data_IF_920907696182
#
_entry.id   IF_920907696182
#
_cell.length_a   1.000
_cell.length_b   1.000
_cell.length_c   1.000
_cell.angle_alpha   90.00
_cell.angle_beta   90.00
_cell.angle_gamma   90.00
#
_symmetry.space_group_name_H-M   'P 1'
#
loop_
_entity.id
_entity.type
_entity.pdbx_description
1 polymer ?
#
# COMPACT_ATOMS: atom_id res chain seq x y z
N UNK A 1 -16.96 -24.81 -7.72
CA UNK A 1 -16.19 -24.36 -8.36
C UNK A 1 -16.40 -22.88 -7.97
N UNK A 2 -16.01 -22.08 -7.57
CA UNK A 2 -15.48 -20.62 -7.56
C UNK A 2 -14.28 -20.60 -7.65
N UNK A 3 -14.41 -19.88 -8.99
CA UNK A 3 -12.83 -19.48 -9.72
C UNK A 3 -12.37 -17.81 -9.23
N UNK A 4 -11.79 -17.49 -9.43
CA UNK A 4 -11.21 -16.22 -9.44
C UNK A 4 -9.70 -15.69 -10.16
N UNK A 5 -9.87 -14.71 -10.95
CA UNK A 5 -8.61 -14.23 -11.23
C UNK A 5 -8.16 -13.31 -11.13
N UNK A 6 -6.79 -13.49 -10.20
CA UNK A 6 -6.01 -12.38 -10.27
C UNK A 6 -5.52 -11.79 -11.12
N UNK A 7 -5.38 -10.86 -11.01
CA UNK A 7 -4.31 -9.88 -11.96
C UNK A 7 -3.85 -9.08 -11.99
N UNK A 8 -2.85 -8.51 -12.27
CA UNK A 8 -1.56 -7.38 -12.22
C UNK A 8 -1.05 -6.95 -13.25
N UNK A 9 -1.78 -5.49 -13.22
CA UNK A 9 -0.82 -4.76 -13.63
C UNK A 9 -0.05 -3.79 -13.95
N UNK A 10 0.41 -3.11 -14.99
CA UNK A 10 1.85 -2.37 -14.50
C UNK A 10 1.34 -1.08 -15.11
N UNK A 11 1.58 -0.34 -14.06
CA UNK A 11 1.55 1.09 -14.99
C UNK A 11 2.36 1.92 -15.42
N UNK A 12 1.52 2.88 -16.94
CA UNK A 12 2.89 2.69 -18.69
C UNK A 12 2.82 4.04 -18.24
N UNK A 13 1.81 5.15 -17.58
CA UNK A 13 1.69 6.31 -17.62
C UNK A 13 0.33 6.53 -16.43
N UNK A 14 0.69 8.17 -15.85
CA UNK A 14 -0.05 8.89 -15.01
C UNK A 14 -1.12 8.35 -15.10
N UNK A 15 -1.99 8.49 -13.78
CA UNK A 15 -2.90 8.31 -13.37
C UNK A 15 -4.29 8.86 -13.01
N UNK A 16 -5.09 9.10 -13.71
CA UNK A 16 -6.23 10.39 -13.18
C UNK A 16 -7.73 9.41 -12.59
N UNK A 17 -7.63 9.33 -11.54
CA UNK A 17 -8.95 8.65 -10.69
C UNK A 17 -8.31 9.03 -9.57
N UNK A 18 -9.16 7.90 -8.53
CA UNK A 18 -8.91 7.37 -6.73
C UNK A 18 -7.44 7.55 -6.40
N UNK A 19 -7.44 8.60 -5.28
CA UNK A 19 -5.72 8.06 -5.29
C UNK A 19 -5.41 6.79 -4.56
N UNK A 20 -6.01 5.74 -3.80
CA UNK A 20 -5.94 5.07 -3.24
C UNK A 20 -6.56 3.54 -3.72
N UNK A 21 -6.61 3.38 -4.62
CA UNK A 21 -7.59 2.25 -5.64
C UNK A 21 -7.89 2.75 -6.81
N UNK A 22 -7.69 1.84 -8.03
CA UNK A 22 -8.75 1.56 -9.05
C UNK A 22 -9.87 1.33 -9.06
N UNK A 23 -11.50 1.77 -8.96
CA UNK A 23 -12.43 1.26 -9.10
C UNK A 23 -12.93 0.46 -9.75
N UNK A 24 -13.60 -0.89 -9.42
CA UNK A 24 -14.35 -1.81 -9.86
C UNK A 24 -15.04 -1.59 -10.94
N UNK A 25 -15.36 -0.33 -11.16
CA UNK A 25 -16.49 0.19 -12.08
C UNK A 25 -15.30 0.45 -13.47
N UNK A 26 -13.95 1.18 -12.63
CA UNK A 26 -12.89 1.46 -13.83
C UNK A 26 -12.57 0.44 -14.60
N UNK A 27 -12.58 -0.67 -13.83
CA UNK A 27 -11.56 -1.77 -14.31
C UNK A 27 -12.43 -2.18 -15.16
N UNK A 28 -13.58 -2.46 -15.12
CA UNK A 28 -15.18 -3.05 -15.67
C UNK A 28 -15.58 -2.54 -16.88
N UNK A 29 -15.04 -0.90 -16.90
CA UNK A 29 -14.99 0.40 -18.02
C UNK A 29 -14.45 -0.17 -19.65
N UNK A 30 -13.03 -0.27 -18.62
CA UNK A 30 -11.97 -1.28 -19.28
C UNK A 30 -11.78 -2.07 -20.03
N UNK A 31 -12.30 -3.20 -19.29
CA UNK A 31 -12.70 -4.22 -19.80
C UNK A 31 -13.88 -4.54 -20.67
N UNK A 32 -14.51 -3.69 -20.46
CA UNK A 32 -15.87 -3.80 -21.43
C UNK A 32 -15.32 -3.34 -23.07
N UNK A 33 -14.27 -2.58 -23.17
CA UNK A 33 -13.84 -2.14 -24.23
C UNK A 33 -13.28 -3.00 -25.41
N UNK A 34 -12.46 -4.10 -24.88
CA UNK A 34 -11.82 -5.80 -25.08
C UNK A 34 -13.14 -6.56 -25.42
N UNK A 35 -13.99 -6.66 -24.14
CA UNK A 35 -14.21 -7.61 -24.37
C UNK A 35 -15.82 -8.31 -24.69
N UNK A 36 -15.60 -8.99 -25.19
CA UNK A 36 -17.71 -9.96 -26.27
C UNK A 36 -18.70 -8.76 -25.02
N UNK A 37 -20.03 -8.33 -25.28
CA UNK A 37 -20.76 -7.89 -24.28
C UNK A 37 -21.49 -9.29 -23.10
N UNK A 38 -21.59 -10.03 -24.03
CA UNK A 38 -22.23 -11.46 -23.60
C UNK A 38 -20.95 -11.86 -22.24
N UNK A 39 -19.90 -11.39 -22.27
CA UNK A 39 -18.69 -12.31 -21.22
C UNK A 39 -18.95 -11.00 -20.18
N UNK A 40 -18.92 -9.38 -20.63
CA UNK A 40 -18.44 -8.87 -20.14
C UNK A 40 -19.35 -8.35 -18.86
N UNK A 41 -21.24 -8.52 -19.33
CA UNK A 41 -22.23 -8.36 -18.43
C UNK A 41 -22.04 -9.47 -16.89
N UNK A 42 -21.43 -10.34 -17.36
CA UNK A 42 -21.39 -11.84 -16.10
C UNK A 42 -20.03 -11.54 -15.47
N UNK A 43 -19.18 -10.79 -15.96
CA UNK A 43 -17.88 -10.42 -15.05
C UNK A 43 -18.00 -9.09 -14.35
N UNK A 44 -17.58 -9.71 -13.00
CA UNK A 44 -17.22 -8.42 -11.93
C UNK A 44 -15.66 -8.41 -11.63
N UNK A 45 -15.55 -7.43 -11.26
CA UNK A 45 -14.15 -6.98 -10.36
C UNK A 45 -13.95 -6.17 -9.54
N UNK A 46 -13.21 -6.66 -8.29
CA UNK A 46 -12.84 -5.83 -6.95
C UNK A 46 -12.52 -4.55 -7.57
N UNK A 47 -12.04 -3.77 -6.42
CA UNK A 47 -11.52 -2.67 -6.41
C UNK A 47 -9.99 -2.96 -6.68
N UNK A 48 -9.20 -2.35 -7.38
CA UNK A 48 -7.79 -2.61 -7.99
C UNK A 48 -6.86 -1.83 -6.72
N UNK A 49 -5.82 -2.41 -5.94
CA UNK A 49 -4.95 -1.60 -5.00
C UNK A 49 -3.45 -1.51 -5.99
N UNK A 50 -3.30 -0.26 -5.52
CA UNK A 50 -1.82 -0.05 -6.17
C UNK A 50 -0.80 -0.71 -5.21
N UNK A 51 -0.01 -1.48 -5.66
CA UNK A 51 1.24 -1.96 -5.18
C UNK A 51 2.24 -1.49 -5.76
N UNK A 52 3.58 -1.49 -5.00
CA UNK A 52 4.73 -0.58 -5.01
C UNK A 52 5.58 -2.46 -5.71
N UNK A 53 6.08 -1.93 -6.98
CA UNK A 53 6.98 -2.99 -7.24
C UNK A 53 8.83 -3.01 -6.77
N UNK A 54 8.45 -3.09 -5.25
CA UNK A 54 10.04 -3.14 -3.94
C UNK A 54 10.11 -5.09 -3.85
N UNK A 55 11.10 -4.67 -3.06
CA UNK A 55 11.26 -5.94 -2.40
C UNK A 55 10.79 -6.05 -0.73
N UNK A 56 10.07 -7.49 -0.91
CA UNK A 56 9.46 -7.95 0.11
C UNK A 56 9.77 -8.79 1.22
N UNK A 57 9.35 -9.42 2.60
CA UNK A 57 9.43 -10.24 2.72
C UNK A 57 7.95 -10.72 3.66
N UNK A 58 7.84 -12.08 3.04
CA UNK A 58 6.55 -12.99 2.97
C UNK A 58 6.32 -12.91 4.95
N UNK A 59 5.22 -11.91 4.83
CA UNK A 59 4.14 -11.90 6.16
C UNK A 59 4.42 -13.24 6.90
N UNK A 60 3.97 -14.15 8.27
CA UNK A 60 4.06 -15.24 8.49
C UNK A 60 3.09 -15.80 8.60
N UNK A 61 1.79 -14.86 7.82
CA UNK A 61 0.55 -15.57 7.73
C UNK A 61 0.32 -16.24 5.79
N UNK A 62 1.11 -15.85 5.37
CA UNK A 62 1.41 -16.20 3.47
C UNK A 62 2.39 -17.62 4.15
N UNK A 63 1.37 -18.65 2.97
CA UNK A 63 2.01 -19.85 2.55
C UNK A 63 3.45 -19.81 2.26
N UNK A 64 4.58 -19.16 1.85
CA UNK A 64 5.48 -18.97 1.12
C UNK A 64 6.05 -18.14 2.13
N UNK A 65 7.70 -18.07 2.43
CA UNK A 65 8.43 -17.21 3.30
C UNK A 65 9.83 -16.65 2.88
N UNK A 66 10.15 -16.05 3.29
CA UNK A 66 11.55 -15.43 2.99
C UNK A 66 11.49 -14.30 2.64
N UNK A 67 12.30 -13.73 1.62
CA UNK A 67 12.33 -12.44 0.84
C UNK A 67 12.74 -12.93 -0.53
N UNK A 68 11.79 -11.76 -1.22
CA UNK A 68 11.63 -12.14 -2.31
C UNK A 68 11.86 -10.66 -2.92
N UNK A 69 12.56 -10.53 -3.73
CA UNK A 69 13.13 -9.47 -5.24
C UNK A 69 12.27 -9.07 -5.42
N UNK A 70 11.38 -7.60 -5.57
CA UNK A 70 10.12 -7.04 -6.09
C UNK A 70 9.38 -8.11 -5.72
N UNK A 71 8.87 -8.52 -5.09
CA UNK A 71 7.63 -9.23 -4.60
C UNK A 71 6.43 -8.19 -5.10
N UNK A 72 6.08 -7.18 -4.83
CA UNK A 72 5.29 -6.32 -5.52
C UNK A 72 5.02 -6.12 -7.32
N UNK A 73 5.89 -6.68 -7.88
CA UNK A 73 5.81 -6.73 -9.35
C UNK A 73 5.42 -8.00 -10.10
N UNK A 74 4.84 -8.93 -9.36
CA UNK A 74 4.64 -10.27 -9.67
C UNK A 74 3.66 -10.94 -8.44
N UNK A 75 2.83 -11.96 -9.07
CA UNK A 75 1.83 -12.35 -8.54
C UNK A 75 2.73 -13.85 -7.52
N UNK A 76 2.42 -13.61 -5.83
CA UNK A 76 2.99 -15.35 -5.88
C UNK A 76 2.20 -16.28 -5.83
N UNK A 77 2.61 -17.51 -5.72
CA UNK A 77 1.61 -18.62 -5.78
C UNK A 77 0.53 -18.79 -4.41
N UNK A 78 -1.15 -18.96 -4.73
CA UNK A 78 -1.84 -19.21 -3.83
C UNK A 78 -2.18 -20.66 -3.09
N UNK A 79 -1.86 -21.31 -2.26
CA UNK A 79 -1.88 -22.28 -1.57
C UNK A 79 -3.51 -21.89 -0.24
N UNK A 80 -2.79 -20.86 0.26
CA UNK A 80 -4.07 -20.47 1.28
C UNK A 80 -4.96 -19.72 1.06
N UNK A 81 -6.15 -19.52 2.12
CA UNK A 81 -7.38 -18.25 1.66
C UNK A 81 -6.23 -16.75 1.94
N UNK A 82 -5.47 -17.19 2.71
CA UNK A 82 -5.00 -15.38 3.40
C UNK A 82 -3.77 -15.20 2.55
N UNK A 83 -3.20 -16.08 1.47
CA UNK A 83 -2.22 -15.79 0.21
C UNK A 83 -3.10 -14.58 -0.56
N UNK A 84 -4.02 -14.51 -0.71
CA UNK A 84 -5.60 -14.03 -1.57
C UNK A 84 -5.10 -12.08 -1.02
N UNK A 85 -4.71 -12.11 0.24
CA UNK A 85 -4.95 -10.99 0.62
C UNK A 85 -3.33 -10.39 0.98
N UNK A 86 -2.45 -10.47 0.49
CA UNK A 86 -0.60 -10.42 0.42
C UNK A 86 -0.69 -8.70 -0.28
N UNK A 87 -1.21 -8.68 -1.25
CA UNK A 87 -1.26 -7.44 -1.99
C UNK A 87 -2.61 -6.45 -1.97
N UNK A 88 -3.20 -7.00 -1.18
CA UNK A 88 -4.87 -6.47 -1.35
C UNK A 88 -5.01 -5.27 -0.07
N UNK A 89 -3.92 -5.31 0.48
CA UNK A 89 -3.26 -4.31 1.80
C UNK A 89 -2.73 -3.40 1.43
N UNK A 90 -3.69 -2.06 1.64
CA UNK A 90 -2.32 -1.07 1.49
C UNK A 90 -1.59 -0.03 2.36
N UNK A 91 -1.76 -1.24 4.19
CA UNK A 91 -0.58 -1.16 4.53
C UNK A 91 0.84 -1.66 4.08
N UNK A 92 0.79 -2.72 3.12
CA UNK A 92 1.63 -3.40 2.77
C UNK A 92 2.63 -3.57 3.23
N UNK A 93 1.94 -4.64 4.36
CA UNK A 93 3.21 -5.26 5.79
C UNK A 93 4.64 -6.08 5.36
N UNK A 94 4.29 -6.77 4.18
CA UNK A 94 5.41 -7.20 3.36
C UNK A 94 6.45 -6.06 2.62
N UNK A 95 6.46 -5.03 3.02
CA UNK A 95 7.67 -4.51 2.10
C UNK A 95 8.93 -4.14 3.32
N UNK A 96 10.34 -4.29 2.86
CA UNK A 96 11.14 -4.33 3.67
C UNK A 96 10.94 -3.41 4.53
N UNK A 97 11.30 -3.71 6.06
CA UNK A 97 11.27 -2.53 6.92
C UNK A 97 12.35 -0.89 6.73
N UNK A 98 13.64 -2.04 5.66
CA UNK A 98 14.46 -0.87 5.27
C UNK A 98 14.11 0.01 3.93
N UNK A 99 13.17 -0.11 3.95
CA UNK A 99 12.06 0.84 2.57
C UNK A 99 11.13 1.88 3.31
N UNK A 100 11.01 2.96 3.33
CA UNK A 100 10.11 4.14 3.42
C UNK A 100 8.38 3.86 2.94
N UNK A 101 7.66 3.18 4.07
CA UNK A 101 6.36 2.58 3.40
C UNK A 101 5.61 3.76 3.33
N UNK A 102 5.93 5.10 4.48
CA UNK A 102 5.44 6.45 3.90
C UNK A 102 5.96 7.16 2.56
N UNK A 103 6.75 6.83 1.76
CA UNK A 103 7.00 6.89 0.66
C UNK A 103 6.83 6.26 -0.63
N UNK A 104 6.07 5.11 0.29
CA UNK A 104 5.77 3.90 -0.71
C UNK A 104 4.52 3.71 -0.33
N UNK A 105 3.22 4.01 0.29
CA UNK A 105 1.99 3.62 0.40
C UNK A 105 1.12 5.04 -0.66
N UNK A 106 1.96 5.83 -1.00
CA UNK A 106 1.30 6.86 -1.89
C UNK A 106 2.02 7.08 -3.17
N UNK A 107 0.92 7.89 -3.67
CA UNK A 107 2.00 8.24 -5.54
C UNK A 107 2.04 9.53 -5.18
N UNK A 108 3.55 9.85 -5.89
CA UNK A 108 3.67 10.95 -6.41
C UNK A 108 2.69 11.76 -7.43
N UNK A 109 2.46 13.04 -6.93
CA UNK A 109 1.44 13.81 -7.71
C UNK A 109 2.18 14.77 -8.67
N UNK A 110 1.64 14.32 -10.39
CA UNK A 110 2.12 15.14 -11.32
C UNK A 110 1.31 15.96 -11.66
N UNK A 111 1.62 16.93 -12.12
CA UNK A 111 0.71 18.57 -13.01
C UNK A 111 0.88 17.95 -14.54
N UNK A 112 0.58 17.39 -15.58
CA UNK A 112 0.15 17.54 -16.71
C UNK A 112 -0.68 17.90 -17.44
N UNK A 113 -0.74 18.92 -18.39
CA UNK A 113 -1.48 19.81 -19.16
C UNK A 113 -2.32 20.31 -18.12
N UNK A 114 -2.36 20.89 -16.98
CA UNK A 114 -3.15 21.49 -16.12
C UNK A 114 -3.93 20.18 -15.12
N UNK A 115 -3.51 19.54 -15.44
CA UNK A 115 -4.19 18.05 -14.64
C UNK A 115 -3.36 17.51 -13.50
N UNK A 116 -3.66 17.51 -11.83
CA UNK A 116 -3.45 16.72 -11.40
C UNK A 116 -3.27 14.92 -11.86
N UNK A 117 -2.33 14.24 -11.57
CA UNK A 117 -2.47 12.99 -11.51
C UNK A 117 -1.30 11.97 -10.90
N UNK A 118 -2.06 10.77 -10.70
CA UNK A 118 -1.15 9.90 -9.57
C UNK A 118 0.01 9.61 -10.22
N UNK A 119 1.39 9.80 -10.30
CA UNK A 119 2.66 9.34 -11.47
C UNK A 119 2.57 7.62 -10.95
N UNK A 120 2.94 7.01 -12.62
CA UNK A 120 3.18 5.55 -13.01
C UNK A 120 4.08 5.27 -11.87
N UNK A 121 5.14 6.41 -11.16
CA UNK A 121 6.69 5.77 -10.79
C UNK A 121 6.79 6.98 -9.90
N UNK A 122 7.07 6.49 -9.05
CA UNK A 122 8.01 7.03 -7.44
C UNK A 122 9.12 7.57 -8.07
N UNK A 123 10.42 8.37 -7.39
CA UNK A 123 11.52 8.59 -7.66
C UNK A 123 11.55 9.38 -6.10
N UNK A 124 12.92 8.58 -5.69
CA UNK A 124 13.65 8.71 -4.74
C UNK A 124 14.62 9.58 -4.49
N UNK A 125 15.07 10.56 -4.13
CA UNK A 125 16.70 10.33 -4.07
C UNK A 125 17.17 9.93 -2.92
N UNK A 126 18.86 9.81 -3.45
CA UNK A 126 19.78 9.22 -2.40
C UNK A 126 20.36 10.06 -1.74
N UNK A 127 21.23 9.51 -0.67
CA UNK A 127 22.43 10.12 -0.02
C UNK A 127 23.32 10.36 -1.39
N UNK A 128 24.65 11.32 -1.05
CA UNK A 128 25.26 11.58 -1.93
C UNK A 128 26.67 10.67 -1.95
N UNK A 129 26.88 9.39 -1.41
CA UNK A 129 27.64 8.62 -0.56
C UNK A 129 26.79 7.52 -1.41
N UNK A 130 26.06 7.70 -1.83
CA UNK A 130 24.90 5.94 -2.06
C UNK A 130 25.33 5.66 -3.65
N UNK A 131 25.56 4.25 -3.96
CA UNK A 131 26.20 3.90 -5.24
C UNK A 131 25.04 4.37 -6.79
N UNK A 132 23.98 5.21 -6.02
CA UNK A 132 22.79 5.17 -7.07
C UNK A 132 22.19 6.72 -6.63
N UNK A 133 22.69 7.86 -6.95
CA UNK A 133 21.75 9.06 -7.01
C UNK A 133 20.12 9.42 -6.69
N UNK A 134 19.52 8.72 -7.54
CA UNK A 134 17.86 7.80 -7.11
C UNK A 134 17.37 6.23 -7.16
N UNK A 135 16.27 5.95 -6.35
CA UNK A 135 15.91 5.10 -6.42
C UNK A 135 13.98 5.13 -7.33
N UNK A 136 14.30 4.35 -8.08
CA UNK A 136 12.93 4.62 -9.01
C UNK A 136 11.83 3.00 -8.40
N UNK A 137 10.62 3.49 -8.10
CA UNK A 137 9.79 1.99 -8.10
C UNK A 137 8.54 2.51 -9.20
N UNK A 138 8.30 1.38 -9.62
CA UNK A 138 6.76 1.45 -10.59
C UNK A 138 5.96 0.98 -9.71
N UNK A 139 4.77 1.64 -10.22
CA UNK A 139 3.65 0.85 -9.60
C UNK A 139 2.86 -0.12 -10.14
N UNK A 140 2.29 -0.92 -9.25
CA UNK A 140 1.27 -1.96 -10.71
C UNK A 140 -0.21 -1.74 -9.44
N UNK A 141 -1.32 -2.55 -10.24
CA UNK A 141 -2.43 -2.40 -10.28
C UNK A 141 -2.80 -4.34 -9.73
N UNK A 142 -3.24 -4.79 -8.23
CA UNK A 142 -3.48 -6.13 -8.02
C UNK A 142 -5.18 -5.76 -7.74
N UNK A 143 -5.56 -6.68 -9.03
CA UNK A 143 -6.97 -6.63 -8.73
C UNK A 143 -7.82 -8.30 -8.39
N UNK A 144 -9.14 -8.64 -8.29
CA UNK A 144 -9.86 -10.11 -8.84
C UNK A 144 -10.46 -9.62 -9.72
N UNK A 145 -11.04 -10.50 -10.77
CA UNK A 145 -12.02 -10.73 -11.35
C UNK A 145 -12.52 -12.34 -10.89
N UNK A 146 -14.20 -12.05 -11.09
CA UNK A 146 -15.06 -13.32 -10.89
C UNK A 146 -15.86 -13.25 -11.69
N UNK A 147 -16.94 -14.30 -12.18
CA UNK A 147 -18.08 -14.19 -12.74
C UNK A 147 -18.61 -15.50 -11.76
N UNK A 148 -20.04 -15.42 -11.70
CA UNK A 148 -20.65 -17.34 -11.55
C UNK A 148 -20.78 -17.66 -12.40
N UNK A 149 -20.26 -17.62 -13.68
CA UNK A 149 -20.30 -18.63 -15.16
C UNK A 149 -18.76 -19.24 -15.13
N UNK A 150 -18.72 -19.93 -15.25
CA UNK A 150 -17.16 -20.88 -15.57
C UNK A 150 -16.84 -20.46 -16.68
N UNK A 151 -17.60 -20.47 -17.37
CA UNK A 151 -17.17 -20.10 -18.95
C UNK A 151 -16.80 -18.86 -19.52
N UNK A 152 -17.22 -18.19 -18.47
CA UNK A 152 -16.94 -16.42 -18.55
C UNK A 152 -15.46 -15.86 -18.20
N UNK A 153 -15.07 -16.90 -17.28
CA UNK A 153 -13.86 -16.36 -15.99
C UNK A 153 -12.62 -17.22 -16.80
N UNK A 154 -11.06 -16.79 -16.73
CA UNK A 154 -10.25 -17.00 -17.33
C UNK A 154 -10.35 -16.05 -18.73
N UNK A 155 -9.75 -14.85 -18.50
CA UNK A 155 -10.02 -13.49 -19.23
C UNK A 155 -8.11 -14.38 -19.89
N UNK A 156 -8.34 -13.82 -21.55
CA UNK A 156 -6.90 -14.12 -21.86
C UNK A 156 -6.23 -13.26 -21.64
N UNK A 157 -4.54 -13.04 -22.05
CA UNK A 157 -3.89 -12.20 -21.44
C UNK A 157 -4.77 -10.91 -22.82
N UNK A 158 -4.23 -10.72 -23.98
CA UNK A 158 -4.95 -9.69 -25.17
C UNK A 158 -5.94 -8.97 -24.47
N UNK A 159 -6.84 -9.71 -23.79
CA UNK A 159 -8.06 -9.17 -23.60
C UNK A 159 -7.66 -8.18 -22.12
N UNK A 160 -6.61 -8.59 -21.29
CA UNK A 160 -5.93 -7.87 -20.19
C UNK A 160 -4.84 -7.05 -20.12
N UNK A 161 -4.29 -6.83 -21.45
CA UNK A 161 -3.13 -6.72 -21.64
C UNK A 161 -3.51 -5.21 -22.14
N UNK A 162 -3.05 -3.91 -22.24
CA UNK A 162 -3.16 -2.26 -22.54
C UNK A 162 -4.48 -1.64 -22.27
N UNK A 163 -5.02 -2.43 -21.20
CA UNK A 163 -6.08 -1.20 -20.66
C UNK A 163 -5.64 0.10 -19.88
N UNK A 164 -6.55 0.76 -20.23
CA UNK A 164 -7.09 2.17 -19.66
C UNK A 164 -7.98 2.36 -19.09
N UNK A 165 -7.09 2.78 -17.42
CA UNK A 165 -8.26 3.07 -16.21
C UNK A 165 -7.99 4.47 -16.07
N UNK A 166 -9.28 5.10 -15.31
CA UNK A 166 -9.61 6.48 -14.85
C UNK A 166 -9.90 7.11 -15.93
N UNK A 167 -9.50 8.46 -15.74
CA UNK A 167 -9.93 9.98 -16.87
C UNK A 167 -9.11 10.18 -17.80
N UNK A 168 -9.67 10.95 -18.65
CA UNK A 168 -8.80 11.89 -19.39
C UNK A 168 -7.69 11.01 -20.44
N UNK A 169 -8.87 9.65 -20.67
CA UNK A 169 -8.19 8.72 -21.60
C UNK A 169 -7.53 9.08 -22.93
N UNK A 170 -8.24 9.99 -24.03
CA UNK A 170 -7.62 10.91 -24.80
C UNK A 170 -6.00 11.72 -24.76
N UNK A 171 -6.19 11.45 -23.55
CA UNK A 171 -4.57 11.87 -23.19
C UNK A 171 -3.44 10.89 -22.77
N UNK A 172 -3.71 9.64 -22.62
CA UNK A 172 -2.83 8.43 -22.56
C UNK A 172 -2.52 8.74 -20.61
N UNK A 173 -3.48 8.84 -20.25
CA UNK A 173 -3.41 8.70 -19.40
C UNK A 173 -3.89 7.35 -18.84
N UNK A 174 -3.64 6.68 -17.57
CA UNK A 174 -4.15 5.51 -16.90
C UNK A 174 -3.80 3.99 -17.82
N UNK A 175 -3.05 4.02 -18.75
CA UNK A 175 -2.72 2.63 -19.43
C UNK A 175 -1.82 2.21 -18.57
N UNK A 176 -1.75 0.83 -19.20
CA UNK A 176 -1.75 0.35 -18.41
C UNK A 176 -0.80 -1.08 -19.29
N UNK A 177 -0.09 -1.84 -18.99
CA UNK A 177 0.57 -3.06 -19.32
C UNK A 177 0.30 -4.70 -18.55
N UNK A 178 0.13 -5.50 -19.02
CA UNK A 178 -0.39 -6.99 -17.98
C UNK A 178 1.07 -7.55 -17.63
N UNK A 179 0.92 -7.08 -16.13
CA UNK A 179 2.08 -7.62 -15.90
C UNK A 179 2.34 -9.51 -15.29
N UNK A 180 1.25 -9.94 -14.73
CA UNK A 180 0.84 -11.20 -14.62
C UNK A 180 -0.59 -11.68 -14.49
N UNK A 181 -1.11 -12.66 -14.07
CA UNK A 181 -2.41 -13.55 -13.98
C UNK A 181 -2.34 -14.84 -13.81
N UNK A 182 -3.27 -15.23 -12.58
CA UNK A 182 -3.14 -16.39 -11.85
C UNK A 182 -4.59 -16.77 -12.03
N UNK A 183 -4.98 -17.45 -11.99
CA UNK A 183 -6.91 -18.77 -11.77
C UNK A 183 -6.34 -19.37 -10.41
N UNK A 184 -7.45 -18.95 -9.24
CA UNK A 184 -7.36 -19.62 -8.38
C UNK A 184 -8.73 -20.47 -8.09
N UNK A 185 -8.59 -21.44 -7.40
CA UNK A 185 -9.76 -22.39 -7.26
C UNK A 185 -10.15 -22.26 -5.51
N UNK A 186 -10.94 -21.52 -5.41
CA UNK A 186 -11.84 -20.99 -4.09
C UNK A 186 -11.78 -22.70 -3.08
N UNK A 187 -12.18 -22.97 -3.76
CA UNK A 187 -12.79 -24.25 -3.05
C UNK A 187 -11.15 -25.33 -2.65
N UNK A 188 -10.75 -25.14 -3.82
CA UNK A 188 -9.49 -25.88 -3.68
C UNK A 188 -8.30 -25.22 -2.36
N UNK A 189 -8.23 -24.23 -1.87
CA UNK A 189 -7.47 -23.50 -1.12
C UNK A 189 -7.79 -23.85 0.24
N UNK A 190 -6.83 -23.51 1.02
CA UNK A 190 -6.28 -24.04 2.78
C UNK A 190 -6.59 -22.98 3.37
N UNK A 191 -8.36 -22.89 4.41
CA UNK A 191 -8.93 -22.33 5.22
C UNK A 191 -8.41 -22.45 6.64
N UNK A 192 -7.47 -23.44 6.72
CA UNK A 192 -6.97 -23.43 8.09
C UNK A 192 -6.58 -22.28 8.54
N UNK A 193 -7.12 -21.91 10.07
CA UNK A 193 -6.46 -20.64 10.68
C UNK A 193 -5.48 -21.23 11.10
N UNK A 194 -4.38 -20.03 10.42
CA UNK A 194 -2.61 -19.78 11.06
C UNK A 194 -2.91 -19.69 12.27
N UNK A 195 -2.22 -20.02 13.16
CA UNK A 195 -1.96 -19.13 14.36
C UNK A 195 -1.15 -17.89 14.66
N UNK A 196 -1.85 -16.62 14.62
CA UNK A 196 -1.62 -15.61 14.67
C UNK A 196 -0.93 -15.87 16.37
N UNK A 197 0.68 -15.71 16.04
CA UNK A 197 1.50 -15.95 16.88
C UNK A 197 1.57 -14.27 17.28
N UNK A 198 1.43 -14.09 18.70
CA UNK A 198 0.71 -12.96 18.93
C UNK A 198 1.49 -11.80 18.37
N UNK A 199 0.79 -10.68 17.99
CA UNK A 199 1.00 -9.30 18.90
C UNK A 199 1.49 -9.48 20.09
N UNK A 200 2.24 -9.47 20.47
CA UNK A 200 2.50 -9.09 21.89
C UNK A 200 2.14 -7.40 21.76
N UNK A 201 0.92 -6.78 22.63
CA UNK A 201 1.46 -5.46 22.53
C UNK A 201 2.94 -5.20 23.50
N UNK A 202 3.09 -4.67 23.15
CA UNK A 202 4.44 -4.33 23.99
C UNK A 202 3.65 -3.73 24.89
N UNK A 203 3.91 -3.65 26.11
CA UNK A 203 3.49 -3.48 27.64
C UNK A 203 4.21 -1.98 27.67
N UNK A 204 3.32 -0.91 27.32
CA UNK A 204 3.51 -0.01 27.96
C UNK A 204 3.41 -0.14 29.66
N UNK A 205 4.69 -0.36 30.22
CA UNK A 205 4.63 -0.46 31.49
C UNK A 205 6.48 -0.41 31.61
N UNK A 206 6.98 0.62 31.94
CA UNK A 206 7.88 1.19 33.29
C UNK A 206 9.08 2.19 33.25
N UNK A 207 8.13 2.88 32.75
CA UNK A 207 9.06 4.70 33.48
C UNK A 207 8.19 5.17 34.56
N UNK A 208 7.99 4.79 35.45
CA UNK A 208 8.02 5.10 36.83
C UNK A 208 9.06 4.43 37.58
N UNK A 209 10.27 5.33 37.52
CA UNK A 209 11.16 5.40 38.50
C UNK A 209 11.71 6.91 38.75
N UNK A 210 11.31 7.29 39.66
CA UNK A 210 11.69 8.94 40.14
C UNK A 210 12.56 9.71 39.42
N UNK A 211 12.29 10.51 39.10
CA UNK A 211 12.57 11.98 38.96
C UNK A 211 12.41 12.95 40.29
N UNK A 212 13.46 12.50 41.51
CA UNK A 212 12.92 13.48 42.72
C UNK A 212 13.77 14.47 42.15
N UNK A 213 12.29 15.59 42.72
CA UNK A 213 12.20 16.81 42.43
C UNK A 213 13.38 17.51 43.75
N UNK A 214 14.77 17.81 43.67
CA UNK A 214 15.68 18.79 44.50
C UNK A 214 14.14 20.09 45.23
N UNK A 215 13.66 19.76 46.14
CA UNK A 215 13.18 21.12 46.82
C UNK A 215 13.79 22.10 47.06
N UNK A 216 13.52 22.96 46.29
CA UNK A 216 14.67 24.05 47.26
C UNK A 216 13.86 24.92 47.96
N UNK A 217 14.37 24.65 49.10
CA UNK A 217 14.84 25.45 50.64
C UNK A 217 14.44 26.98 50.34
N UNK A 218 13.05 27.36 50.68
CA UNK A 218 13.37 28.85 51.08
C UNK A 218 13.83 29.05 52.11
N UNK A 219 14.66 30.47 52.23
CA UNK A 219 15.16 30.63 53.39
C UNK A 219 14.12 31.80 54.24
N UNK A 220 13.87 31.32 55.86
CA UNK A 220 13.20 31.79 56.72
C UNK A 220 13.34 33.72 56.25
N UNK A 221 12.20 33.87 56.66
CA UNK A 221 12.70 35.59 57.07
C UNK A 221 13.01 35.78 58.43
N UNK A 222 13.84 35.88 58.89
CA UNK A 222 13.89 37.04 59.89
C UNK A 222 13.42 38.20 60.38
N UNK A 223 12.91 38.54 61.71
CA UNK A 223 11.98 39.57 62.13
C UNK A 223 12.74 40.17 63.12
N UNK A 224 13.60 41.19 63.46
CA UNK A 224 13.69 41.89 64.56
C UNK A 224 13.85 43.42 63.62
N UNK A 225 12.93 44.95 63.89
CA UNK A 225 12.59 45.82 64.96
C UNK A 225 13.14 46.32 65.45
N UNK A 226 13.08 48.12 65.24
CA UNK A 226 13.45 48.75 65.96
C UNK A 226 14.86 49.34 65.37
N UNK A 227 14.25 51.05 64.88
CA UNK A 227 13.59 52.11 65.00
C UNK A 227 14.20 53.69 64.30
N UNK A 228 13.04 54.27 64.34
CA UNK A 228 13.91 55.83 63.60
C UNK A 228 14.22 56.92 64.69
N UNK A 229 14.31 58.01 65.11
CA UNK A 229 14.55 58.79 63.43
C UNK A 229 15.92 59.45 63.74
N UNK A 230 15.69 60.49 62.56
CA UNK A 230 16.32 62.39 62.35
C UNK A 230 16.81 62.68 61.18
N UNK A 231 16.09 64.15 60.88
CA UNK A 231 16.72 65.09 59.73
C UNK A 231 18.01 65.79 59.74
N UNK A 232 18.61 65.74 58.55
CA UNK A 232 19.47 67.35 58.46
C UNK A 232 20.58 67.06 58.55
N UNK A 233 21.63 67.97 58.19
CA UNK A 233 21.72 69.38 57.43
C UNK A 233 21.54 69.12 56.17
#
# INVERSE_FOLDING_TARGET
MTRIQQVQWELEMDYIGHPYYVSGNAIMHALGQQLPHDVHRHLNASHGVFVPGQFGTFPEEHSQSGIRPYLGSGLPDVETYDDLFLMRQASHSWLLDSRPRDALNTHDIRVQSGHPALSHKTIMGKPDDARKQQQTTKWYINAYLHADRNDVLTLDESALDGLQFGGKRNYGYGITRLKDTQVGDLEALDYSPRRRRGIHPRTRDAVRAGVGVPERSRPGRAVVVEGGPTRSP
#
